data_IF_460317805874
#
_entry.id   IF_460317805874
#
_cell.length_a   1.000
_cell.length_b   1.000
_cell.length_c   1.000
_cell.angle_alpha   90.00
_cell.angle_beta   90.00
_cell.angle_gamma   90.00
#
_symmetry.space_group_name_H-M   'P 1'
#
loop_
_entity.id
_entity.type
_entity.pdbx_description
1 polymer ?
#
# COMPACT_ATOMS: atom_id res chain seq x y z
N UNK A 1 1.34 4.01 19.24
CA UNK A 1 1.48 3.27 18.01
C UNK A 1 -0.09 3.51 17.55
N UNK A 2 0.13 3.48 15.96
CA UNK A 2 -1.08 3.52 15.26
C UNK A 2 -1.68 2.33 15.08
N UNK A 3 -3.20 1.87 15.84
CA UNK A 3 -3.71 0.48 16.14
C UNK A 3 -4.40 0.13 15.18
N UNK A 4 -4.39 -0.71 14.00
CA UNK A 4 -5.46 -1.27 12.81
C UNK A 4 -5.85 -2.21 13.43
N UNK A 5 -7.36 -2.37 13.39
CA UNK A 5 -8.45 -3.73 13.62
C UNK A 5 -8.03 -4.53 11.94
N UNK A 6 -7.78 -5.73 11.62
CA UNK A 6 -7.63 -6.29 10.44
C UNK A 6 -8.29 -7.37 11.31
N UNK A 7 -9.18 -7.69 9.83
CA UNK A 7 -9.96 -9.29 10.08
C UNK A 7 -9.30 -9.79 9.46
N UNK A 8 -8.39 -10.77 9.40
CA UNK A 8 -7.51 -12.13 8.53
C UNK A 8 -8.75 -13.08 9.09
N UNK A 9 -9.41 -13.46 7.56
CA UNK A 9 -10.35 -14.93 7.49
C UNK A 9 -10.15 -15.97 6.12
N UNK A 10 -10.12 -17.15 5.70
CA UNK A 10 -9.59 -17.86 4.75
C UNK A 10 -8.25 -18.49 5.15
N UNK A 11 -7.51 -17.80 3.91
CA UNK A 11 -5.95 -18.63 3.87
C UNK A 11 -5.18 -17.36 4.67
N UNK A 12 -5.60 -16.35 4.88
CA UNK A 12 -4.52 -15.04 5.32
C UNK A 12 -4.58 -16.07 6.94
N UNK A 13 -5.56 -16.01 7.25
CA UNK A 13 -5.70 -16.63 8.89
C UNK A 13 -4.96 -17.87 9.23
N UNK A 14 -4.91 -18.44 8.16
CA UNK A 14 -4.39 -19.84 8.13
C UNK A 14 -2.30 -20.02 8.48
N UNK A 15 -2.32 -18.81 7.24
CA UNK A 15 -0.95 -18.71 6.71
C UNK A 15 -0.26 -18.09 8.52
N UNK A 16 -0.81 -16.96 8.94
CA UNK A 16 -0.70 -16.06 10.69
C UNK A 16 -0.46 -17.31 11.30
N UNK A 17 -1.63 -18.47 11.64
CA UNK A 17 -0.92 -19.69 12.36
C UNK A 17 -0.21 -20.44 11.99
N UNK A 18 0.23 -20.69 10.74
CA UNK A 18 1.42 -21.68 10.43
C UNK A 18 2.44 -20.78 11.11
N UNK A 19 2.90 -19.21 10.89
CA UNK A 19 4.60 -18.57 11.22
C UNK A 19 4.43 -18.55 12.42
N UNK A 20 2.96 -18.79 13.54
CA UNK A 20 3.07 -18.88 15.33
C UNK A 20 3.52 -20.68 15.40
N UNK A 21 2.77 -21.30 14.68
CA UNK A 21 3.02 -22.70 14.73
C UNK A 21 4.35 -23.13 14.75
N UNK A 22 4.85 -22.37 13.72
CA UNK A 22 6.01 -22.87 13.08
C UNK A 22 7.68 -21.96 14.08
N UNK A 23 7.37 -21.13 14.77
CA UNK A 23 7.84 -20.04 15.74
C UNK A 23 8.36 -19.22 14.87
N UNK A 24 7.96 -18.79 14.16
CA UNK A 24 8.27 -17.36 12.77
C UNK A 24 7.90 -15.96 13.69
N UNK A 25 7.03 -16.38 14.56
CA UNK A 25 6.33 -15.08 15.20
C UNK A 25 5.87 -15.54 16.85
N UNK A 26 5.53 -14.66 17.18
CA UNK A 26 5.14 -15.36 18.97
C UNK A 26 3.88 -14.93 18.94
N UNK A 27 3.31 -14.07 17.74
CA UNK A 27 2.14 -13.15 17.88
C UNK A 27 1.25 -13.05 16.68
N UNK A 28 0.07 -12.91 16.32
CA UNK A 28 -0.93 -12.28 14.99
C UNK A 28 -0.16 -11.46 14.76
N UNK A 29 -0.22 -10.34 15.59
CA UNK A 29 0.50 -8.63 15.18
C UNK A 29 2.18 -9.08 14.28
N UNK A 30 2.91 -9.99 15.46
CA UNK A 30 4.27 -9.69 14.75
C UNK A 30 4.32 -10.74 13.42
N UNK A 31 3.54 -11.38 13.31
CA UNK A 31 3.92 -12.15 12.29
C UNK A 31 3.07 -11.03 10.92
N UNK A 32 1.85 -10.76 11.10
CA UNK A 32 1.65 -9.23 10.67
C UNK A 32 2.93 -8.49 10.07
N UNK A 33 3.13 -7.93 10.86
CA UNK A 33 4.19 -6.69 10.54
C UNK A 33 5.48 -7.37 9.88
N UNK A 34 6.14 -8.98 10.30
CA UNK A 34 7.19 -9.37 9.67
C UNK A 34 6.45 -9.75 8.07
N UNK A 35 5.07 -10.14 7.79
CA UNK A 35 4.56 -9.81 6.69
C UNK A 35 4.42 -8.97 5.53
N UNK A 36 4.16 -7.72 6.07
CA UNK A 36 4.52 -6.14 5.32
C UNK A 36 6.08 -5.83 5.16
N UNK A 37 6.70 -6.35 6.22
CA UNK A 37 8.26 -6.14 5.86
C UNK A 37 8.91 -6.72 4.89
N UNK A 38 8.71 -7.93 4.72
CA UNK A 38 9.03 -8.79 3.96
C UNK A 38 8.62 -8.37 2.58
N UNK A 39 7.18 -8.27 2.59
CA UNK A 39 6.59 -7.47 1.27
C UNK A 39 7.62 -6.85 0.72
N UNK A 40 8.37 -5.41 1.89
CA UNK A 40 8.89 -4.43 1.39
C UNK A 40 10.07 -4.50 0.63
N UNK A 41 11.23 -5.63 1.31
CA UNK A 41 11.76 -6.14 1.40
C UNK A 41 11.97 -6.85 -0.33
N UNK A 42 11.04 -7.59 -0.65
CA UNK A 42 10.62 -7.96 -2.06
C UNK A 42 11.08 -6.98 -3.23
N UNK A 43 9.49 -5.90 -2.86
CA UNK A 43 9.43 -5.32 -3.42
C UNK A 43 9.89 -3.79 -4.15
N UNK A 44 11.02 -3.61 -2.99
CA UNK A 44 11.83 -2.26 -2.86
C UNK A 44 10.60 -1.11 -3.06
N UNK A 45 9.84 -0.73 -2.46
CA UNK A 45 8.72 0.14 -2.90
C UNK A 45 9.25 1.34 -2.83
N UNK A 46 9.62 2.26 -3.94
CA UNK A 46 10.63 3.28 -3.89
C UNK A 46 9.62 4.71 -3.92
N UNK A 47 9.70 5.91 -3.31
CA UNK A 47 8.77 6.78 -3.22
C UNK A 47 8.69 6.96 -5.00
N UNK A 48 9.19 6.99 -5.74
CA UNK A 48 9.37 7.57 -7.07
C UNK A 48 8.50 6.06 -8.14
N UNK A 49 8.74 5.02 -8.03
CA UNK A 49 7.02 4.53 -8.43
C UNK A 49 5.87 4.58 -7.74
N UNK A 50 6.38 5.01 -6.43
CA UNK A 50 4.94 5.18 -5.79
C UNK A 50 4.06 6.80 -6.40
N UNK A 51 4.96 7.88 -7.23
CA UNK A 51 4.72 8.87 -7.71
C UNK A 51 4.71 8.63 -8.66
N UNK A 52 5.23 8.06 -9.60
CA UNK A 52 4.63 7.50 -11.00
C UNK A 52 3.50 6.74 -11.24
N UNK A 53 3.08 5.55 -10.38
CA UNK A 53 1.93 5.58 -10.70
C UNK A 53 0.87 5.94 -10.14
N UNK A 54 0.49 7.04 -9.18
CA UNK A 54 -0.33 8.00 -8.83
C UNK A 54 -0.08 9.16 -10.01
N UNK A 55 0.50 9.68 -10.66
CA UNK A 55 0.89 10.16 -11.70
C UNK A 55 -0.07 9.74 -13.11
N UNK A 56 0.51 8.54 -13.19
CA UNK A 56 -0.45 7.47 -13.96
C UNK A 56 -1.42 7.82 -14.65
N UNK A 57 -2.38 7.15 -13.30
CA UNK A 57 -3.52 7.41 -13.23
C UNK A 57 -4.20 8.32 -12.99
N UNK A 58 -3.87 9.26 -12.53
CA UNK A 58 -4.55 11.04 -12.71
C UNK A 58 -4.28 11.07 -14.37
N UNK A 59 -3.25 11.04 -15.18
CA UNK A 59 -3.06 11.27 -16.61
C UNK A 59 -3.69 10.59 -17.20
N UNK A 60 -4.09 9.29 -17.06
CA UNK A 60 -5.45 8.23 -17.66
C UNK A 60 -6.94 8.97 -17.05
N UNK A 61 -7.03 9.05 -16.05
CA UNK A 61 -8.39 10.26 -15.51
C UNK A 61 -8.57 11.72 -16.61
N UNK A 62 -7.45 11.71 -16.79
CA UNK A 62 -7.31 13.07 -17.72
C UNK A 62 -7.56 12.84 -19.29
N UNK A 63 -7.12 12.01 -19.83
CA UNK A 63 -7.23 11.45 -21.19
C UNK A 63 -8.46 11.11 -21.43
N UNK A 64 -9.37 10.62 -20.61
CA UNK A 64 -10.42 10.13 -20.55
C UNK A 64 -11.94 10.22 -20.45
N UNK A 65 -11.23 11.78 -20.06
CA UNK A 65 -12.07 13.20 -19.93
C UNK A 65 -12.89 12.99 -18.38
N UNK A 66 -12.74 11.87 -17.59
CA UNK A 66 -13.09 11.76 -16.06
C UNK A 66 -12.83 13.10 -15.39
N UNK A 67 -11.76 13.45 -15.29
CA UNK A 67 -11.22 14.46 -14.72
C UNK A 67 -11.13 15.48 -15.71
N UNK A 68 -11.94 16.99 -15.68
CA UNK A 68 -11.91 18.37 -16.48
C UNK A 68 -10.33 18.75 -16.10
N UNK A 69 -9.11 19.19 -16.38
CA UNK A 69 -8.23 20.03 -16.18
C UNK A 69 -8.53 21.59 -16.14
N UNK A 70 -8.62 22.34 -15.27
CA UNK A 70 -9.01 23.58 -15.32
C UNK A 70 -7.92 24.19 -16.13
N UNK A 71 -8.17 25.05 -16.56
CA UNK A 71 -7.14 26.21 -17.48
C UNK A 71 -6.82 27.07 -16.00
N UNK A 72 -5.23 27.30 -15.70
CA UNK A 72 -4.97 28.36 -14.46
C UNK A 72 -4.02 29.03 -15.10
N UNK A 73 -3.76 30.19 -14.63
CA UNK A 73 -2.35 30.97 -15.00
C UNK A 73 -1.51 31.10 -14.00
N UNK A 74 0.11 31.01 -14.35
CA UNK A 74 1.07 30.77 -13.34
C UNK A 74 0.64 32.04 -12.29
N UNK A 75 0.26 32.83 -12.55
CA UNK A 75 0.03 34.03 -11.56
C UNK A 75 -1.25 33.60 -10.55
N UNK A 76 -1.92 32.41 -10.64
CA UNK A 76 -2.60 32.05 -9.41
C UNK A 76 -1.84 31.07 -8.34
N UNK A 77 -0.90 31.05 -8.58
CA UNK A 77 0.21 29.57 -7.91
C UNK A 77 1.13 29.88 -7.11
N UNK A 78 1.19 31.54 -6.51
CA UNK A 78 1.58 32.60 -5.47
C UNK A 78 0.95 32.15 -4.42
#
# INVERSE_FOLDING_TARGET
MANANIELTGYTGRVIEKMISLGYAKTKTEAIRLAVYNFDQIHKLSEEETYRHATGEILKKVESGKIKTRKFKLSELD
#
